data_IF_150102274228
#
_entry.id   IF_150102274228
#
_cell.length_a   1.000
_cell.length_b   1.000
_cell.length_c   1.000
_cell.angle_alpha   90.00
_cell.angle_beta   90.00
_cell.angle_gamma   90.00
#
_symmetry.space_group_name_H-M   'P 1'
#
loop_
_entity.id
_entity.type
_entity.pdbx_description
1 polymer ?
#
# COMPACT_ATOMS: atom_id res chain seq x y z
N UNK A 1 -16.83 3.92 -14.96
CA UNK A 1 -15.97 3.71 -13.29
C UNK A 1 -17.45 4.48 -12.88
N UNK A 2 -18.61 3.93 -11.96
CA UNK A 2 -19.32 4.18 -11.26
C UNK A 2 -18.97 4.42 -9.54
N UNK A 3 -18.73 6.09 -9.78
CA UNK A 3 -18.43 6.93 -8.16
C UNK A 3 -19.19 6.71 -7.36
N UNK A 4 -20.65 7.05 -7.65
CA UNK A 4 -21.63 6.99 -6.74
C UNK A 4 -22.86 6.00 -6.91
N UNK A 5 -22.93 5.58 -8.34
CA UNK A 5 -24.88 4.83 -8.54
C UNK A 5 -23.83 3.59 -8.01
N UNK A 6 -23.91 2.95 -7.17
CA UNK A 6 -22.95 1.51 -6.63
C UNK A 6 -24.34 0.60 -6.74
N UNK A 7 -25.92 0.85 -7.46
CA UNK A 7 -26.94 -0.47 -8.16
C UNK A 7 -26.46 -0.29 -9.86
N UNK A 8 -25.79 0.46 -10.44
CA UNK A 8 -25.63 0.27 -11.70
C UNK A 8 -24.34 -0.74 -11.42
N UNK A 9 -22.98 -0.41 -10.88
CA UNK A 9 -22.32 -1.28 -10.57
C UNK A 9 -22.40 -2.66 -10.28
N UNK A 10 -23.63 -3.15 -9.01
CA UNK A 10 -23.87 -4.22 -8.76
C UNK A 10 -24.17 -5.03 -9.62
N UNK A 11 -25.36 -4.24 -10.50
CA UNK A 11 -25.86 -4.80 -12.00
C UNK A 11 -25.04 -5.11 -12.62
N UNK A 12 -24.35 -4.40 -12.84
CA UNK A 12 -22.59 -4.84 -14.19
C UNK A 12 -21.72 -5.72 -13.51
N UNK A 13 -21.76 -6.03 -12.10
CA UNK A 13 -20.61 -6.80 -11.51
C UNK A 13 -21.46 -8.42 -11.85
N UNK A 14 -22.97 -8.34 -11.49
CA UNK A 14 -23.90 -9.64 -11.48
C UNK A 14 -23.77 -10.01 -12.93
N UNK A 15 -23.61 -9.31 -14.07
CA UNK A 15 -23.24 -9.77 -15.15
C UNK A 15 -22.44 -10.42 -15.81
N UNK A 16 -21.84 -10.38 -14.83
CA UNK A 16 -20.17 -10.52 -15.50
C UNK A 16 -19.49 -9.50 -16.27
N UNK A 17 -20.05 -8.61 -16.47
CA UNK A 17 -19.65 -7.40 -18.01
C UNK A 17 -17.98 -6.66 -17.39
N UNK A 18 -17.69 -6.68 -16.00
CA UNK A 18 -16.16 -6.07 -15.77
C UNK A 18 -14.97 -6.33 -16.52
N UNK A 19 -14.62 -6.20 -17.10
CA UNK A 19 -13.38 -6.41 -17.72
C UNK A 19 -12.02 -6.58 -16.63
N UNK A 20 -11.03 -7.58 -16.41
CA UNK A 20 -10.23 -6.98 -15.54
C UNK A 20 -9.53 -5.36 -15.69
N UNK A 21 -9.68 -4.90 -16.70
CA UNK A 21 -8.58 -3.61 -16.40
C UNK A 21 -9.65 -2.62 -15.93
N UNK A 22 -11.17 -2.63 -16.08
CA UNK A 22 -12.00 -1.88 -14.93
C UNK A 22 -11.65 -2.37 -13.61
N UNK A 23 -11.84 -3.44 -13.31
CA UNK A 23 -11.12 -4.16 -11.90
C UNK A 23 -10.35 -3.55 -11.53
N UNK A 24 -9.44 -3.12 -11.91
CA UNK A 24 -8.00 -2.95 -11.17
C UNK A 24 -8.31 -1.80 -11.02
N UNK A 25 -8.69 -0.80 -12.05
CA UNK A 25 -9.14 0.88 -11.80
C UNK A 25 -9.99 1.12 -10.79
N UNK A 26 -10.95 0.23 -10.68
CA UNK A 26 -11.89 0.44 -9.20
C UNK A 26 -11.03 0.05 -7.58
N UNK A 27 -10.14 -0.77 -8.05
CA UNK A 27 -9.19 -1.46 -6.95
C UNK A 27 -8.46 0.12 -6.76
N UNK A 28 -7.80 0.90 -7.57
CA UNK A 28 -6.47 1.54 -7.18
C UNK A 28 -7.35 2.91 -6.78
N UNK A 29 -8.50 3.55 -7.19
CA UNK A 29 -9.43 4.35 -7.14
C UNK A 29 -9.65 4.10 -5.09
N UNK A 30 -10.14 2.45 -4.90
CA UNK A 30 -10.44 2.58 -3.40
C UNK A 30 -9.37 2.64 -2.53
N UNK A 31 -8.53 1.73 -3.25
CA UNK A 31 -6.78 2.35 -2.14
C UNK A 31 -6.71 3.84 -2.20
N UNK A 32 -7.00 4.54 -3.26
CA UNK A 32 -6.45 5.63 -3.22
C UNK A 32 -7.26 6.98 -2.25
N UNK A 33 -8.25 6.70 -2.84
CA UNK A 33 -9.53 7.22 -1.33
C UNK A 33 -9.03 6.99 -0.07
N UNK A 34 -9.21 5.64 0.32
CA UNK A 34 -8.66 4.99 1.74
C UNK A 34 -7.35 5.68 2.23
N UNK A 35 -6.53 5.98 1.34
CA UNK A 35 -5.09 6.90 1.77
C UNK A 35 -5.34 8.26 2.18
N UNK A 36 -6.09 8.80 1.03
CA UNK A 36 -6.32 10.02 0.61
C UNK A 36 -6.73 10.04 2.54
N UNK A 37 -8.01 9.39 2.76
CA UNK A 37 -9.13 9.33 4.23
C UNK A 37 -7.91 9.60 5.18
N UNK A 38 -7.43 8.56 5.34
CA UNK A 38 -6.34 7.92 6.27
C UNK A 38 -5.21 9.53 6.84
N UNK A 39 -4.71 10.33 5.58
CA UNK A 39 -3.76 11.45 5.60
C UNK A 39 -4.37 12.48 5.72
N UNK A 40 -5.94 13.27 5.30
CA UNK A 40 -6.59 13.98 5.37
C UNK A 40 -6.86 14.15 6.95
N UNK A 41 -7.38 13.31 7.50
CA UNK A 41 -7.44 12.59 9.36
C UNK A 41 -6.44 13.29 9.81
N UNK A 42 -4.88 13.02 9.75
CA UNK A 42 -4.07 13.66 9.84
C UNK A 42 -3.97 15.10 10.11
N UNK A 43 -3.94 15.77 8.67
CA UNK A 43 -4.09 16.89 8.44
C UNK A 43 -5.15 17.96 9.32
N UNK A 44 -6.37 16.93 9.38
CA UNK A 44 -7.21 18.05 9.87
C UNK A 44 -7.22 18.06 11.54
N UNK A 45 -6.51 17.95 12.02
CA UNK A 45 -5.70 18.32 13.54
C UNK A 45 -6.29 17.64 14.71
N UNK A 46 -6.06 16.93 14.34
CA UNK A 46 -6.38 14.95 15.19
C UNK A 46 -5.17 14.80 15.72
N UNK A 47 -3.75 15.51 15.09
CA UNK A 47 -2.69 15.42 15.79
C UNK A 47 -2.09 16.69 15.35
N UNK A 48 -1.35 17.53 16.49
CA UNK A 48 -1.59 18.71 16.95
C UNK A 48 -0.06 19.02 16.54
N UNK A 49 0.93 18.01 15.76
CA UNK A 49 2.66 18.13 15.82
C UNK A 49 2.75 17.53 14.65
N UNK A 50 2.42 17.56 13.71
CA UNK A 50 2.95 17.45 12.35
C UNK A 50 4.31 18.25 12.14
N UNK A 51 5.26 17.19 11.43
CA UNK A 51 6.45 18.20 11.10
C UNK A 51 6.86 18.00 9.68
N UNK A 52 8.00 18.31 8.81
CA UNK A 52 8.00 18.24 7.54
C UNK A 52 8.90 16.79 6.98
N UNK A 53 8.91 15.69 7.93
CA UNK A 53 8.88 14.14 7.82
C UNK A 53 7.75 13.87 7.80
N UNK A 54 6.76 13.93 8.22
CA UNK A 54 5.12 13.44 8.71
C UNK A 54 4.47 14.28 6.94
N UNK A 55 4.98 15.42 6.65
CA UNK A 55 4.83 15.88 5.01
C UNK A 55 5.06 15.07 4.09
N UNK A 56 6.69 14.73 3.96
CA UNK A 56 7.21 13.99 3.48
C UNK A 56 7.11 12.27 3.01
N UNK A 57 6.53 11.84 4.54
CA UNK A 57 5.89 10.81 4.75
C UNK A 57 4.48 10.34 3.53
N UNK A 58 3.85 11.49 4.18
CA UNK A 58 2.65 11.60 3.52
C UNK A 58 2.25 11.07 2.05
N UNK A 59 3.48 12.17 1.43
CA UNK A 59 3.19 12.28 0.23
C UNK A 59 4.12 11.39 -0.71
N UNK A 60 5.25 10.74 -0.50
CA UNK A 60 6.14 9.57 -0.75
C UNK A 60 4.80 7.88 -0.58
N UNK A 61 4.43 7.91 0.38
CA UNK A 61 3.45 7.13 0.64
C UNK A 61 2.37 7.19 -0.24
N UNK A 62 1.67 8.07 -0.61
CA UNK A 62 0.38 8.04 -1.32
C UNK A 62 1.04 7.47 -2.82
N UNK A 63 2.28 7.84 -3.20
CA UNK A 63 2.85 8.19 -4.57
C UNK A 63 3.42 6.60 -4.60
N UNK A 64 3.85 5.61 -3.42
CA UNK A 64 4.49 4.30 -3.34
C UNK A 64 3.28 3.66 -3.03
N UNK A 65 1.96 3.40 -2.40
CA UNK A 65 0.60 2.81 -2.84
C UNK A 65 0.42 2.81 -4.20
N UNK A 66 0.03 3.93 -4.92
CA UNK A 66 -0.55 4.13 -6.43
C UNK A 66 0.86 3.35 -6.86
N UNK A 67 1.91 3.99 -7.41
CA UNK A 67 2.55 3.45 -8.26
C UNK A 67 3.25 1.93 -8.11
N UNK A 68 3.18 1.02 -6.56
CA UNK A 68 3.16 -0.36 -6.39
C UNK A 68 1.61 -1.28 -6.73
N UNK A 69 0.81 -0.60 -7.01
CA UNK A 69 -0.34 -1.26 -7.39
C UNK A 69 -0.20 -1.49 -8.63
N UNK A 70 0.07 -0.32 -9.73
CA UNK A 70 0.46 -0.49 -11.10
C UNK A 70 1.57 -0.91 -11.01
N UNK A 71 2.14 -1.43 -10.71
CA UNK A 71 3.67 -2.03 -10.78
C UNK A 71 3.63 -3.44 -10.46
N UNK A 72 2.71 -3.58 -9.41
CA UNK A 72 1.77 -5.12 -9.11
C UNK A 72 0.96 -5.73 -10.75
N UNK A 73 0.42 -4.37 -10.91
CA UNK A 73 -0.80 -4.83 -12.08
C UNK A 73 0.28 -5.43 -13.51
N UNK A 74 0.99 -4.49 -13.86
CA UNK A 74 1.75 -4.89 -14.82
C UNK A 74 2.85 -6.44 -14.65
N UNK A 75 3.13 -6.64 -13.55
CA UNK A 75 3.73 -8.06 -13.37
C UNK A 75 2.40 -9.19 -13.48
N UNK A 76 1.52 -8.74 -13.30
CA UNK A 76 0.22 -9.64 -13.52
C UNK A 76 -0.20 -9.83 -14.79
N UNK A 77 -0.41 -8.43 -15.73
CA UNK A 77 -0.70 -8.17 -17.38
C UNK A 77 1.15 -9.22 -18.30
N UNK A 78 2.12 -9.41 -17.64
CA UNK A 78 2.90 -10.00 -17.90
C UNK A 78 2.98 -11.55 -18.38
N UNK A 79 2.05 -12.13 -17.26
CA UNK A 79 1.73 -13.69 -17.30
C UNK A 79 0.12 -13.62 -17.85
N UNK A 80 -0.59 -14.58 -17.24
CA UNK A 80 -1.78 -14.82 -18.23
C UNK A 80 -2.76 -13.71 -17.84
N UNK A 81 -2.54 -12.28 -17.29
CA UNK A 81 -3.33 -11.51 -16.71
C UNK A 81 -4.64 -11.76 -16.74
N UNK A 82 -4.64 -12.62 -15.47
CA UNK A 82 -6.49 -13.30 -14.62
C UNK A 82 -5.89 -12.71 -13.05
N UNK A 83 -7.35 -12.84 -12.60
CA UNK A 83 -7.25 -12.47 -11.09
C UNK A 83 -6.07 -12.18 -10.38
N UNK A 84 -6.70 -10.56 -10.29
CA UNK A 84 -5.35 -10.18 -10.39
C UNK A 84 -5.68 -9.55 -8.87
N UNK A 85 -7.06 -9.33 -8.39
CA UNK A 85 -7.40 -8.67 -7.24
C UNK A 85 -7.55 -9.82 -6.35
N UNK A 86 -7.62 -10.61 -6.84
CA UNK A 86 -7.46 -12.41 -5.83
C UNK A 86 -5.70 -12.62 -5.67
N UNK A 87 -5.30 -12.45 -6.39
CA UNK A 87 -4.05 -12.25 -6.43
C UNK A 87 -3.63 -11.31 -5.14
N UNK A 88 -3.73 -9.61 -5.39
CA UNK A 88 -3.20 -8.79 -5.00
C UNK A 88 -3.72 -8.77 -3.41
N UNK A 89 -5.49 -9.05 -3.23
CA UNK A 89 -5.59 -9.42 -1.51
C UNK A 89 -4.95 -10.52 -0.72
N UNK A 90 -5.13 -12.16 -1.59
CA UNK A 90 -4.73 -13.14 -0.73
C UNK A 90 -3.03 -12.97 -0.57
N UNK A 91 -2.39 -12.17 -1.53
CA UNK A 91 -0.80 -12.21 -1.06
C UNK A 91 -0.90 -11.26 -0.27
N UNK A 92 -0.97 -10.20 -0.36
CA UNK A 92 -1.21 -8.93 0.09
C UNK A 92 -1.30 -9.36 1.98
N UNK A 93 -1.96 -10.09 2.28
CA UNK A 93 -2.29 -10.32 3.73
C UNK A 93 -0.95 -10.82 3.91
N UNK A 94 -0.65 -11.84 4.00
CA UNK A 94 0.86 -12.55 4.83
C UNK A 94 2.47 -11.58 4.19
N UNK A 95 2.20 -11.04 3.45
CA UNK A 95 3.49 -10.10 2.97
C UNK A 95 3.06 -9.07 4.36
N UNK A 96 2.02 -8.60 4.36
CA UNK A 96 1.69 -7.44 5.43
C UNK A 96 1.72 -7.99 6.75
N UNK A 97 1.45 -9.14 6.85
CA UNK A 97 1.29 -9.69 8.18
C UNK A 97 3.62 -9.84 8.63
N UNK A 98 4.09 -10.16 7.82
CA UNK A 98 5.72 -9.92 7.82
C UNK A 98 6.12 -8.80 7.60
N UNK A 99 5.78 -7.77 6.90
CA UNK A 99 6.36 -6.45 6.78
C UNK A 99 6.31 -5.87 8.53
N UNK A 100 4.72 -5.96 8.82
CA UNK A 100 4.04 -5.45 10.25
C UNK A 100 5.45 -6.26 11.52
N UNK A 101 5.59 -7.20 11.28
CA UNK A 101 6.88 -8.17 12.32
C UNK A 101 7.87 -7.50 12.03
N UNK A 102 8.47 -7.23 11.16
CA UNK A 102 9.94 -6.83 10.72
C UNK A 102 9.43 -5.39 11.16
N UNK A 103 8.42 -4.38 11.06
CA UNK A 103 8.13 -3.03 11.10
C UNK A 103 8.49 -3.04 12.95
N UNK A 104 7.83 -4.13 13.72
CA UNK A 104 7.96 -4.08 15.44
C UNK A 104 8.93 -4.42 15.94
N UNK A 105 10.19 -5.43 14.83
CA UNK A 105 11.50 -5.49 15.65
C UNK A 105 11.90 -4.36 15.19
N UNK A 106 12.03 -4.01 14.04
CA UNK A 106 12.95 -2.37 13.74
C UNK A 106 12.87 -1.55 15.03
N UNK A 107 10.97 -0.94 15.25
CA UNK A 107 11.14 0.02 16.30
C UNK A 107 11.21 -0.32 17.53
N UNK A 108 11.36 -1.88 17.66
CA UNK A 108 12.06 -2.24 19.35
C UNK A 108 13.48 -2.51 18.91
N UNK A 109 14.11 -2.49 18.21
CA UNK A 109 15.79 -1.97 18.08
C UNK A 109 16.20 -0.71 18.23
N UNK A 110 15.10 0.37 17.25
CA UNK A 110 15.42 1.44 16.96
C UNK A 110 15.52 2.53 18.77
N UNK A 111 14.30 2.07 19.37
CA UNK A 111 14.22 2.61 20.79
C UNK A 111 15.22 3.28 21.62
N UNK A 112 15.83 1.82 21.95
CA UNK A 112 17.07 1.49 22.69
C UNK A 112 18.37 1.95 22.13
N UNK A 113 18.43 1.74 21.37
CA UNK A 113 19.55 2.42 20.22
C UNK A 113 19.46 3.80 20.44
N UNK A 114 18.27 4.38 19.87
CA UNK A 114 18.05 5.78 19.64
C UNK A 114 18.21 6.50 20.92
N UNK A 115 17.78 6.05 22.06
CA UNK A 115 18.24 6.77 23.30
C UNK A 115 19.24 6.62 23.90
N UNK A 116 20.15 4.96 23.76
CA UNK A 116 21.69 5.28 23.75
C UNK A 116 22.50 6.42 23.72
N UNK A 117 22.56 6.72 21.57
CA UNK A 117 23.09 7.15 21.32
C UNK A 117 22.40 8.99 20.90
N UNK A 118 21.55 9.02 22.10
CA UNK A 118 20.71 10.23 21.78
C UNK A 118 20.42 10.69 20.46
N UNK A 119 20.02 10.11 19.57
CA UNK A 119 18.89 10.41 18.41
C UNK A 119 17.60 9.85 18.42
N UNK A 120 17.59 9.18 19.69
CA UNK A 120 15.83 9.19 19.81
C UNK A 120 15.10 10.52 19.90
N UNK A 121 14.16 11.21 19.47
CA UNK A 121 13.09 12.08 19.38
C UNK A 121 11.34 11.93 19.50
N UNK A 122 11.03 12.39 20.15
CA UNK A 122 9.43 12.74 20.78
C UNK A 122 8.67 12.73 19.54
N UNK A 123 9.16 13.59 18.15
CA UNK A 123 8.76 13.71 16.53
C UNK A 123 9.26 12.45 15.89
N UNK A 124 8.58 12.23 14.73
CA UNK A 124 8.89 12.15 13.48
C UNK A 124 10.03 12.56 13.16
N UNK A 125 11.21 11.72 12.88
CA UNK A 125 12.66 12.36 12.32
C UNK A 125 13.05 11.71 10.98
N UNK A 126 13.92 11.80 10.54
CA UNK A 126 14.67 11.12 9.34
C UNK A 126 14.65 9.53 8.97
N UNK A 127 14.92 8.76 10.07
CA UNK A 127 15.06 7.83 10.60
C UNK A 127 13.95 7.00 10.44
N UNK A 128 12.97 7.60 11.02
CA UNK A 128 11.46 7.04 11.47
C UNK A 128 10.62 7.11 9.35
N UNK A 129 11.01 8.23 8.69
CA UNK A 129 10.41 8.64 7.80
C UNK A 129 11.35 7.42 6.96
N UNK A 130 12.67 7.13 6.67
CA UNK A 130 13.12 6.36 5.69
C UNK A 130 12.80 4.84 5.80
N UNK A 131 12.64 4.67 7.47
CA UNK A 131 12.52 3.02 7.69
C UNK A 131 11.00 3.08 7.15
N UNK A 132 10.06 3.46 7.22
CA UNK A 132 8.46 3.57 6.77
C UNK A 132 8.52 3.60 5.27
N UNK A 133 9.74 4.44 4.95
CA UNK A 133 9.29 4.40 3.03
C UNK A 133 10.33 2.63 2.85
N UNK A 134 11.14 2.83 3.03
CA UNK A 134 11.78 1.44 2.56
C UNK A 134 10.77 0.43 3.23
N UNK A 135 9.55 0.05 4.16
CA UNK A 135 9.12 -1.28 4.75
C UNK A 135 7.95 -1.17 3.43
N UNK A 136 7.41 0.19 2.91
CA UNK A 136 6.41 0.41 2.02
C UNK A 136 7.05 -0.31 0.69
N UNK A 137 8.48 0.00 -0.17
CA UNK A 137 9.17 -0.41 -0.84
C UNK A 137 8.72 -1.80 -1.12
N UNK A 138 9.31 -2.37 -0.08
CA UNK A 138 9.54 -3.70 0.18
C UNK A 138 8.54 -4.23 -0.05
N UNK A 139 7.76 -4.02 0.77
CA UNK A 139 5.86 -4.56 0.56
C UNK A 139 5.96 -5.10 -0.94
N UNK A 140 5.58 -3.61 -2.03
CA UNK A 140 5.25 -3.74 -2.95
C UNK A 140 6.25 -4.25 -3.94
N UNK A 141 7.47 -4.62 -3.92
CA UNK A 141 8.99 -5.23 -4.40
C UNK A 141 8.40 -6.69 -4.11
N UNK A 142 7.95 -7.30 -2.66
CA UNK A 142 7.45 -8.42 -2.59
C UNK A 142 6.59 -9.12 -3.28
N UNK A 143 5.59 -8.27 -3.07
CA UNK A 143 4.19 -8.45 -4.06
C UNK A 143 4.06 -8.60 -5.23
N UNK A 144 4.84 -7.42 -6.01
CA UNK A 144 5.27 -8.25 -7.27
C UNK A 144 5.67 -9.54 -7.39
N UNK A 145 6.97 -9.70 -6.89
CA UNK A 145 7.91 -11.00 -6.96
C UNK A 145 6.63 -11.93 -7.69
N UNK A 146 6.26 -12.62 -6.18
CA UNK A 146 4.98 -13.59 -5.87
C UNK A 146 3.96 -13.26 -6.85
N UNK A 147 3.08 -11.79 -7.48
CA UNK A 147 2.09 -11.78 -8.63
C UNK A 147 2.80 -12.41 -9.66
N UNK A 148 4.35 -11.88 -10.12
CA UNK A 148 4.85 -12.55 -11.21
C UNK A 148 5.24 -13.81 -11.24
N UNK A 149 5.39 -14.32 -10.31
CA UNK A 149 5.25 -15.97 -10.15
C UNK A 149 4.53 -16.78 -10.66
N UNK A 150 3.02 -16.29 -9.68
CA UNK A 150 1.86 -16.81 -10.47
C UNK A 150 1.64 -16.61 -11.55
N UNK A 151 1.69 -15.84 -11.72
CA UNK A 151 1.23 -15.26 -13.61
C UNK A 151 1.80 -15.95 -14.35
N UNK A 152 3.31 -16.07 -14.03
CA UNK A 152 3.63 -17.00 -15.44
C UNK A 152 4.11 -18.59 -15.14
N UNK A 153 3.85 -19.31 -14.06
CA UNK A 153 3.38 -20.46 -13.93
C UNK A 153 2.19 -21.43 -13.14
N UNK A 154 1.07 -20.49 -13.72
CA UNK A 154 -0.04 -21.15 -13.76
C UNK A 154 -0.19 -21.80 -14.85
N UNK A 155 -0.44 -23.30 -14.80
CA UNK A 155 -1.05 -24.38 -15.78
C UNK A 155 -2.47 -24.29 -15.86
#
# INVERSE_FOLDING_TARGET
>A
MYFWNVKALAEELMQKKITPQKKMQYLLAFILVETISVELSYWLGIYSKANIYDVLYSFFSIAINFLGVIFCYKANKRGDNQDFIERFVCIGLPISIRILFLGIVMVGLYIPIGGYFGFYTDSTNIIDFIICILLEVLYYARMRSYILKISTHSI
#
